data_IF_161571876780
#
_entry.id   IF_161571876780
#
_cell.length_a   1.000
_cell.length_b   1.000
_cell.length_c   1.000
_cell.angle_alpha   90.00
_cell.angle_beta   90.00
_cell.angle_gamma   90.00
#
_symmetry.space_group_name_H-M   'P 1'
#
loop_
_entity.id
_entity.type
_entity.pdbx_description
1 polymer ?
#
# COMPACT_ATOMS: atom_id res chain seq x y z
N UNK A 1 -27.79 40.59 -21.00
CA UNK A 1 -26.73 39.55 -21.67
C UNK A 1 -25.82 39.23 -21.02
N UNK A 2 -25.03 40.22 -19.81
CA UNK A 2 -24.55 39.87 -18.97
C UNK A 2 -24.62 38.99 -18.02
N UNK A 3 -26.03 38.82 -17.25
CA UNK A 3 -26.30 37.98 -16.53
C UNK A 3 -26.53 36.38 -17.02
N UNK A 4 -26.58 35.78 -18.51
CA UNK A 4 -26.81 34.43 -18.96
C UNK A 4 -25.05 33.98 -19.25
N UNK A 5 -23.96 34.59 -19.06
CA UNK A 5 -22.98 34.85 -19.49
C UNK A 5 -21.85 34.21 -18.09
N UNK A 6 -22.41 35.06 -16.94
CA UNK A 6 -22.08 34.71 -15.67
C UNK A 6 -22.79 33.48 -15.30
N UNK A 7 -23.89 33.17 -15.21
CA UNK A 7 -24.29 31.95 -14.94
C UNK A 7 -23.63 30.93 -15.76
N UNK A 8 -23.45 30.97 -16.80
CA UNK A 8 -22.67 29.71 -17.64
C UNK A 8 -21.42 29.55 -17.20
N UNK A 9 -20.27 30.64 -17.07
CA UNK A 9 -19.46 30.67 -16.19
C UNK A 9 -19.58 29.99 -14.75
N UNK A 10 -20.50 30.25 -13.94
CA UNK A 10 -20.35 29.61 -12.71
C UNK A 10 -20.68 28.24 -12.54
N UNK A 11 -22.30 27.92 -13.99
CA UNK A 11 -21.99 26.57 -14.14
C UNK A 11 -20.68 25.20 -14.51
N UNK A 12 -19.84 26.08 -15.66
CA UNK A 12 -19.13 25.77 -15.79
C UNK A 12 -17.82 25.26 -14.85
N UNK A 13 -17.57 26.08 -13.47
CA UNK A 13 -16.84 26.50 -12.71
C UNK A 13 -17.06 25.67 -11.92
N UNK A 14 -18.32 25.18 -11.04
CA UNK A 14 -18.98 23.69 -10.19
C UNK A 14 -18.84 22.49 -11.16
N UNK A 15 -19.47 22.50 -12.35
CA UNK A 15 -18.77 21.23 -12.80
C UNK A 15 -17.28 20.59 -12.88
N UNK A 16 -16.60 21.53 -13.26
CA UNK A 16 -15.00 21.24 -12.98
C UNK A 16 -14.58 21.36 -11.70
N UNK A 17 -15.00 21.76 -10.85
CA UNK A 17 -14.67 21.42 -10.00
C UNK A 17 -15.08 19.94 -9.15
N UNK A 18 -16.16 19.90 -9.77
CA UNK A 18 -17.08 18.28 -8.92
C UNK A 18 -16.59 16.97 -9.75
N UNK A 19 -15.74 17.49 -11.05
CA UNK A 19 -15.15 16.44 -12.10
C UNK A 19 -13.64 16.08 -11.32
N UNK A 20 -12.96 16.90 -10.55
CA UNK A 20 -12.00 16.85 -9.70
C UNK A 20 -12.17 15.69 -8.40
N UNK A 21 -12.91 15.58 -8.03
CA UNK A 21 -13.45 14.64 -6.87
C UNK A 21 -13.56 13.17 -7.33
N UNK A 22 -13.44 12.69 -8.52
CA UNK A 22 -13.86 11.34 -8.75
C UNK A 22 -12.42 10.69 -8.94
N UNK A 23 -11.23 11.33 -8.75
CA UNK A 23 -9.71 10.12 -8.73
C UNK A 23 -10.33 9.12 -7.31
N UNK A 24 -10.92 8.23 -7.73
CA UNK A 24 -10.74 6.68 -6.81
C UNK A 24 -9.47 6.49 -7.24
N UNK A 25 -8.41 6.44 -5.84
CA UNK A 25 -7.54 6.08 -5.95
C UNK A 25 -7.59 4.26 -5.76
N UNK A 26 -7.80 3.50 -6.05
CA UNK A 26 -7.38 1.68 -5.08
C UNK A 26 -6.14 1.86 -4.35
N UNK A 27 -6.97 2.08 -3.12
CA UNK A 27 -6.58 1.74 -1.34
C UNK A 27 -5.83 1.03 -1.21
N UNK A 28 -4.50 1.03 -1.15
CA UNK A 28 -3.47 -0.03 -0.60
C UNK A 28 -3.70 -0.05 0.80
N UNK A 29 -4.21 -0.61 1.82
CA UNK A 29 -4.35 -0.99 3.02
C UNK A 29 -3.04 -1.06 3.79
N UNK A 30 -2.68 -0.48 4.90
CA UNK A 30 -1.02 -0.67 4.80
C UNK A 30 -1.46 -0.76 6.69
N UNK A 31 -0.36 -1.41 7.13
CA UNK A 31 -0.47 -1.37 8.67
C UNK A 31 1.22 -1.91 8.84
N UNK A 32 1.61 -1.54 10.09
CA UNK A 32 3.22 -1.44 11.11
C UNK A 32 2.56 -2.17 12.37
N UNK A 33 3.63 -2.84 12.75
CA UNK A 33 4.23 -2.87 13.77
C UNK A 33 5.89 -3.12 14.61
N UNK A 34 6.20 -2.67 15.37
CA UNK A 34 7.42 -2.28 15.75
C UNK A 34 8.20 -2.78 17.55
N UNK A 35 9.47 -3.00 17.65
CA UNK A 35 9.84 -3.20 19.02
C UNK A 35 9.31 -1.51 19.30
N UNK A 36 9.23 -1.16 20.48
CA UNK A 36 9.09 0.29 21.27
C UNK A 36 10.53 0.20 21.93
N UNK A 37 11.16 -0.23 21.57
CA UNK A 37 13.01 -0.78 22.74
C UNK A 37 14.00 0.05 21.65
N UNK A 38 13.43 -0.25 20.29
CA UNK A 38 14.50 -0.13 19.09
C UNK A 38 15.09 1.18 19.29
N UNK A 39 16.44 1.63 19.31
CA UNK A 39 16.95 2.67 18.99
C UNK A 39 16.83 3.70 17.75
N UNK A 40 15.36 3.66 17.45
CA UNK A 40 15.62 3.76 15.72
C UNK A 40 15.92 5.37 15.36
N UNK A 41 16.17 5.66 16.05
CA UNK A 41 16.97 7.45 15.97
C UNK A 41 18.39 7.20 15.51
N UNK A 42 19.00 6.18 15.79
CA UNK A 42 20.44 5.72 16.24
C UNK A 42 20.85 4.92 14.13
N UNK A 43 20.12 4.42 14.33
CA UNK A 43 20.19 4.07 12.70
C UNK A 43 20.33 4.66 11.14
N UNK A 44 21.37 4.58 10.68
CA UNK A 44 21.34 5.30 9.44
C UNK A 44 22.35 5.16 7.96
N UNK A 45 22.77 3.19 8.96
CA UNK A 45 22.83 2.76 7.34
C UNK A 45 22.07 1.13 7.52
N UNK A 46 21.71 0.78 5.90
CA UNK A 46 21.42 -0.05 5.43
C UNK A 46 22.04 -1.05 4.63
N UNK A 47 21.50 -2.36 4.55
CA UNK A 47 22.07 -3.27 3.91
C UNK A 47 20.50 -3.99 3.61
N UNK A 48 20.36 -4.85 2.00
CA UNK A 48 19.71 -5.65 1.96
C UNK A 48 19.97 -7.07 2.44
N UNK A 49 18.96 -8.03 3.11
CA UNK A 49 19.03 -9.27 3.55
C UNK A 49 18.34 -10.40 2.39
N UNK A 50 19.87 -10.39 1.35
CA UNK A 50 19.68 -10.86 0.19
C UNK A 50 19.15 -12.65 0.17
N UNK A 51 19.55 -13.09 1.55
CA UNK A 51 18.93 -14.58 1.50
C UNK A 51 17.50 -14.66 1.71
N UNK A 52 16.81 -13.81 2.27
CA UNK A 52 15.32 -13.30 2.55
C UNK A 52 14.39 -13.09 1.30
N UNK A 53 14.99 -12.12 0.40
CA UNK A 53 14.89 -11.74 -1.23
C UNK A 53 14.93 -12.77 -1.84
N UNK A 54 15.55 -13.57 -2.07
CA UNK A 54 15.73 -14.81 -2.97
C UNK A 54 14.90 -15.98 -2.81
N UNK A 55 14.29 -15.91 -1.60
CA UNK A 55 13.24 -16.63 -1.23
C UNK A 55 11.34 -16.14 -1.56
N UNK A 56 11.37 -15.11 -1.75
CA UNK A 56 10.68 -14.09 -2.37
C UNK A 56 9.76 -14.91 -3.74
N UNK A 57 8.57 -15.61 -3.49
CA UNK A 57 7.77 -16.28 -4.94
C UNK A 57 7.17 -15.07 -5.99
N UNK A 58 8.30 -14.30 -6.91
CA UNK A 58 7.67 -13.47 -7.43
C UNK A 58 8.70 -13.47 -8.85
N UNK A 59 8.38 -12.58 -9.26
CA UNK A 59 9.49 -12.55 -10.62
C UNK A 59 10.69 -12.26 -10.19
N UNK A 60 12.17 -12.16 -10.78
CA UNK A 60 12.74 -11.22 -10.51
C UNK A 60 12.94 -10.04 -11.11
N UNK A 61 12.34 -9.60 -12.27
CA UNK A 61 11.95 -8.36 -12.04
C UNK A 61 11.20 -7.63 -11.18
N UNK A 62 10.36 -7.92 -10.72
CA UNK A 62 9.62 -7.72 -9.54
C UNK A 62 10.08 -7.41 -8.03
N UNK A 63 11.34 -8.30 -7.90
CA UNK A 63 12.24 -8.36 -6.57
C UNK A 63 13.10 -7.06 -7.37
N UNK A 64 13.91 -6.46 -8.63
CA UNK A 64 14.27 -5.32 -8.80
C UNK A 64 13.59 -3.97 -8.69
N UNK A 65 11.71 -4.35 -8.84
CA UNK A 65 11.46 -3.13 -8.66
C UNK A 65 11.18 -2.59 -7.32
N UNK A 66 11.36 -3.93 -6.47
CA UNK A 66 10.67 -3.56 -5.52
C UNK A 66 11.92 -2.97 -4.24
N UNK A 67 13.30 -3.85 -4.91
CA UNK A 67 14.48 -3.12 -4.34
C UNK A 67 14.94 -1.88 -4.45
N UNK A 68 14.59 -0.93 -5.75
CA UNK A 68 14.63 -0.16 -6.34
C UNK A 68 13.86 1.34 -5.61
N UNK A 69 12.44 0.68 -5.01
CA UNK A 69 11.56 1.33 -4.46
C UNK A 69 11.90 1.68 -3.41
N UNK A 70 11.84 0.81 -2.55
CA UNK A 70 13.30 0.93 -1.15
C UNK A 70 13.83 1.18 -1.07
N UNK A 71 15.04 1.25 -1.98
CA UNK A 71 16.61 2.41 -2.17
C UNK A 71 16.12 3.81 -1.81
N UNK A 72 15.26 4.13 -3.33
CA UNK A 72 14.72 5.26 -3.60
C UNK A 72 14.12 5.62 -1.82
N UNK A 73 12.87 5.36 -1.49
CA UNK A 73 12.57 5.49 -0.03
C UNK A 73 13.45 5.76 1.38
N UNK A 74 14.10 5.16 1.20
CA UNK A 74 15.34 5.11 2.31
C UNK A 74 16.50 5.93 2.32
N UNK A 75 16.95 6.33 0.88
CA UNK A 75 17.76 7.73 0.57
C UNK A 75 16.41 8.97 1.12
N UNK A 76 15.84 9.23 0.89
CA UNK A 76 15.00 10.08 0.47
C UNK A 76 14.77 10.77 2.40
N UNK A 77 14.37 9.49 3.21
CA UNK A 77 14.80 9.47 4.29
C UNK A 77 15.92 9.66 5.15
N UNK A 78 17.31 9.76 4.47
CA UNK A 78 18.39 10.25 4.97
C UNK A 78 19.35 8.69 5.52
N UNK A 79 18.79 7.70 4.99
CA UNK A 79 19.85 6.30 5.13
C UNK A 79 20.33 6.05 3.74
N UNK A 80 21.64 5.54 3.98
CA UNK A 80 22.80 4.90 2.98
C UNK A 80 22.85 3.30 2.98
N UNK A 81 23.37 3.17 2.28
CA UNK A 81 23.98 1.65 1.48
C UNK A 81 25.46 1.13 2.77
N UNK A 82 25.24 0.27 3.54
CA UNK A 82 26.77 0.19 3.69
C UNK A 82 27.06 -1.40 3.84
N UNK A 83 28.72 -1.81 3.47
CA UNK A 83 28.55 -3.32 3.98
C UNK A 83 28.57 -3.49 5.58
N UNK A 84 29.11 -2.57 6.13
CA UNK A 84 28.76 -2.76 7.73
C UNK A 84 27.28 -1.69 8.16
N UNK A 85 26.02 -2.40 8.00
CA UNK A 85 24.98 -1.70 8.41
C UNK A 85 24.20 -1.44 9.60
N UNK A 86 24.13 -0.74 9.74
CA UNK A 86 23.25 -1.00 11.37
C UNK A 86 21.73 -1.39 11.67
N UNK A 87 21.25 -1.48 10.39
CA UNK A 87 20.07 -2.27 9.96
C UNK A 87 20.14 -2.88 9.03
N UNK A 88 19.56 -4.46 8.49
CA UNK A 88 18.69 -5.08 7.31
C UNK A 88 17.62 -4.98 6.40
N UNK A 89 17.25 -5.02 5.63
CA UNK A 89 16.18 -4.59 4.98
C UNK A 89 16.20 -6.16 4.44
N UNK A 90 14.82 -6.88 4.60
CA UNK A 90 13.98 -7.98 4.10
C UNK A 90 12.58 -7.70 3.32
N UNK A 91 12.37 -8.49 2.62
CA UNK A 91 10.81 -8.75 2.15
C UNK A 91 10.39 -9.29 1.47
N UNK A 92 9.23 -9.87 1.77
CA UNK A 92 8.54 -11.25 0.87
C UNK A 92 7.17 -10.98 0.84
N UNK A 93 6.57 -11.83 -0.12
CA UNK A 93 5.05 -11.50 -0.43
C UNK A 93 4.48 -12.43 -0.07
N UNK A 94 3.00 -12.35 0.00
CA UNK A 94 1.54 -13.96 0.26
C UNK A 94 0.84 -13.55 -0.49
N UNK A 95 0.08 -14.54 -1.11
CA UNK A 95 -1.41 -14.03 -1.75
C UNK A 95 -2.17 -14.28 -0.42
N UNK A 96 -3.34 -13.33 -0.98
CA UNK A 96 -4.34 -14.16 -0.02
C UNK A 96 -5.71 -13.35 -1.32
N UNK A 97 -6.64 -14.34 -0.79
CA UNK A 97 -7.96 -14.70 -1.38
C UNK A 97 -9.02 -13.42 -0.31
N UNK A 98 -9.18 -12.41 -1.03
CA UNK A 98 -10.55 -12.18 -0.60
C UNK A 98 -11.65 -12.53 -1.43
N UNK A 99 -12.79 -12.09 -0.30
CA UNK A 99 -13.96 -12.53 -0.77
C UNK A 99 -14.46 -11.49 -0.01
N UNK A 100 -15.00 -10.73 -1.03
CA UNK A 100 -16.03 -9.59 -0.80
C UNK A 100 -17.64 -10.33 -0.46
N UNK A 101 -18.09 -10.27 0.59
CA UNK A 101 -19.82 -10.44 0.83
C UNK A 101 -20.31 -9.32 1.01
N UNK A 102 -21.12 -9.09 -0.68
CA UNK A 102 -22.11 -8.07 -0.13
C UNK A 102 -23.76 -8.65 -0.28
N UNK A 103 -23.67 -7.78 1.27
CA UNK A 103 -25.10 -8.07 1.87
C UNK A 103 -25.87 -7.19 1.24
N UNK A 104 -26.93 -7.37 0.07
CA UNK A 104 -28.00 -6.17 -0.06
C UNK A 104 -29.43 -6.85 0.64
N UNK A 105 -29.53 -6.02 1.40
CA UNK A 105 -30.31 -5.81 1.84
C UNK A 105 -31.74 -4.71 0.60
N UNK A 106 -31.87 -5.49 -0.22
CA UNK A 106 -33.36 -4.87 -1.03
C UNK A 106 -34.13 -4.69 -0.93
N UNK A 107 -34.11 -3.71 -0.13
CA UNK A 107 -35.64 -2.73 -0.13
C UNK A 107 -36.13 -2.54 -1.42
N UNK A 108 -37.03 -3.75 -2.06
CA UNK A 108 -37.78 -3.44 -2.62
C UNK A 108 -39.34 -2.95 -2.57
N UNK A 109 -39.24 -1.64 -2.93
CA UNK A 109 -40.61 -1.18 -3.37
C UNK A 109 -41.83 -1.90 -4.06
N UNK A 110 -42.42 -3.05 -4.26
CA UNK A 110 -43.14 -3.47 -4.73
C UNK A 110 -43.92 -4.51 -3.77
N UNK A 111 -45.47 -4.53 -4.24
CA UNK A 111 -46.52 -5.32 -3.40
C UNK A 111 -46.05 -6.86 -3.87
N UNK A 112 -45.75 -7.04 -2.82
CA UNK A 112 -45.23 -9.12 -3.51
C UNK A 112 -45.06 -9.35 -1.69
N UNK A 113 -44.84 -10.51 -1.36
CA UNK A 113 -43.93 -10.98 -0.16
C UNK A 113 -42.42 -11.67 -0.63
N UNK A 114 -41.69 -10.46 -0.98
CA UNK A 114 -39.97 -10.86 -1.22
C UNK A 114 -39.55 -11.87 -0.22
N UNK A 115 -39.51 -13.47 -0.25
CA UNK A 115 -39.04 -14.46 0.53
C UNK A 115 -37.20 -14.74 -0.47
N UNK A 116 -36.40 -13.69 0.28
CA UNK A 116 -35.45 -14.08 -0.67
C UNK A 116 -34.21 -13.06 -0.16
N UNK A 117 -33.26 -13.68 0.67
CA UNK A 117 -32.45 -13.23 0.79
C UNK A 117 -30.82 -13.87 -0.16
N UNK A 118 -30.86 -12.78 -0.99
CA UNK A 118 -30.27 -13.38 -2.38
C UNK A 118 -28.59 -12.80 -1.52
N UNK A 119 -27.69 -13.51 -0.99
CA UNK A 119 -26.31 -13.08 -0.34
C UNK A 119 -25.47 -13.46 -2.22
N UNK A 120 -25.56 -12.36 -2.84
CA UNK A 120 -24.62 -12.24 -3.85
C UNK A 120 -22.83 -12.24 -3.48
N UNK A 121 -22.59 -13.04 -3.57
CA UNK A 121 -20.96 -13.77 -3.54
C UNK A 121 -20.45 -12.65 -4.54
N UNK A 122 -19.85 -11.91 -4.57
CA UNK A 122 -18.64 -11.19 -5.70
C UNK A 122 -17.38 -12.38 -5.56
N UNK A 123 -17.05 -12.55 -7.03
CA UNK A 123 -16.11 -12.83 -7.69
C UNK A 123 -14.96 -12.93 -6.47
N UNK A 124 -14.24 -14.49 -6.02
CA UNK A 124 -12.69 -14.29 -5.58
C UNK A 124 -11.76 -13.22 -5.75
N UNK A 125 -11.32 -12.45 -5.35
CA UNK A 125 -10.08 -11.81 -5.62
C UNK A 125 -8.69 -11.98 -5.66
N UNK A 126 -7.62 -11.98 -6.19
CA UNK A 126 -6.57 -12.53 -5.41
C UNK A 126 -6.01 -10.87 -5.18
N UNK A 127 -5.48 -10.96 -4.20
CA UNK A 127 -4.45 -9.59 -3.47
C UNK A 127 -3.37 -10.13 -3.07
N UNK A 128 -2.32 -9.25 -3.64
CA UNK A 128 -1.12 -9.44 -3.45
C UNK A 128 -0.67 -8.68 -1.85
N UNK A 129 0.01 -9.15 -1.24
CA UNK A 129 0.25 -8.79 0.19
C UNK A 129 1.73 -9.16 0.09
N UNK A 130 2.70 -7.36 0.52
CA UNK A 130 4.00 -7.24 0.86
C UNK A 130 4.36 -6.95 1.86
N UNK A 131 5.27 -7.86 2.76
CA UNK A 131 5.55 -7.35 3.94
C UNK A 131 7.47 -6.53 3.78
N UNK A 132 7.46 -5.69 4.63
CA UNK A 132 8.89 -4.93 4.32
C UNK A 132 9.12 -5.06 5.83
N UNK A 133 10.66 -6.35 6.17
CA UNK A 133 10.77 -6.42 7.22
C UNK A 133 12.43 -5.47 7.85
N UNK A 134 12.51 -4.69 8.95
CA UNK A 134 13.95 -4.27 9.41
C UNK A 134 13.94 -4.69 10.52
N UNK A 135 15.33 -5.08 10.70
CA UNK A 135 16.03 -6.43 10.90
C UNK A 135 17.28 -5.52 11.69
N UNK A 136 17.61 -5.28 13.14
CA UNK A 136 19.04 -4.65 13.74
C UNK A 136 20.11 -5.73 13.09
N UNK A 137 20.81 -4.92 12.88
CA UNK A 137 22.03 -4.91 12.58
C UNK A 137 23.09 -5.87 13.48
N UNK A 138 23.11 -5.88 14.45
CA UNK A 138 23.84 -6.26 15.91
C UNK A 138 23.34 -7.33 16.27
N UNK A 139 22.00 -7.55 16.89
CA UNK A 139 21.17 -8.27 17.25
C UNK A 139 20.37 -9.40 16.50
N UNK A 140 20.25 -9.02 15.74
CA UNK A 140 19.10 -9.74 14.31
C UNK A 140 18.25 -9.46 14.66
N UNK A 141 17.30 -9.27 15.47
CA UNK A 141 16.19 -9.09 15.91
C UNK A 141 15.51 -8.51 14.74
N UNK A 142 14.26 -8.80 14.98
CA UNK A 142 12.95 -7.87 13.79
C UNK A 142 12.91 -6.66 14.77
N UNK A 143 12.88 -5.69 14.52
CA UNK A 143 12.47 -4.43 14.89
C UNK A 143 11.68 -3.63 14.22
N UNK A 144 11.28 -3.70 13.18
CA UNK A 144 9.61 -3.12 12.08
C UNK A 144 9.07 -4.33 11.48
N UNK A 145 7.73 -4.15 11.31
CA UNK A 145 7.67 -4.69 10.28
C UNK A 145 6.82 -4.03 9.31
N UNK A 146 6.27 -3.73 8.27
CA UNK A 146 5.58 -3.14 7.71
C UNK A 146 4.66 -3.43 6.36
N UNK A 147 3.63 -4.03 6.58
CA UNK A 147 2.38 -4.45 5.41
C UNK A 147 1.49 -3.92 4.63
N UNK A 148 1.56 -3.86 3.31
CA UNK A 148 0.91 -3.57 2.53
C UNK A 148 -0.07 -5.01 1.54
N UNK A 149 -1.27 -4.25 1.21
CA UNK A 149 -2.68 -5.57 0.81
C UNK A 149 -3.36 -4.42 -0.18
N UNK A 150 -2.99 -5.04 -1.28
CA UNK A 150 -3.64 -4.47 -2.40
C UNK A 150 -3.55 -5.17 -3.91
N UNK A 151 -4.62 -4.58 -5.00
CA UNK A 151 -4.53 -5.41 -6.44
C UNK A 151 -3.81 -4.62 -6.74
N UNK A 152 -2.72 -5.02 -7.89
CA UNK A 152 -2.00 -4.80 -8.89
C UNK A 152 -3.03 -4.75 -10.10
N UNK A 153 -3.33 -4.06 -10.72
CA UNK A 153 -3.42 -3.54 -12.20
C UNK A 153 -2.70 -3.79 -13.31
N UNK A 154 -3.15 -5.33 -13.86
CA UNK A 154 -2.31 -5.58 -15.07
C UNK A 154 -2.71 -4.42 -16.31
N UNK A 155 -3.35 -3.95 -16.15
CA UNK A 155 -3.21 -2.58 -17.28
C UNK A 155 -2.34 -1.19 -16.56
N UNK A 156 -2.19 -1.06 -15.92
CA UNK A 156 -1.63 -0.03 -15.18
C UNK A 156 0.37 -0.37 -15.31
N UNK A 157 0.64 1.23 -15.09
CA UNK A 157 2.21 0.84 -14.84
C UNK A 157 3.10 0.35 -13.45
N UNK A 158 3.77 -1.26 -14.09
CA UNK A 158 4.01 -1.76 -12.99
C UNK A 158 5.08 -0.92 -12.03
N UNK A 159 6.03 -0.27 -12.86
CA UNK A 159 6.55 0.37 -11.24
C UNK A 159 6.40 1.49 -10.74
N UNK A 160 5.21 2.34 -11.23
CA UNK A 160 4.49 2.92 -11.05
C UNK A 160 3.82 2.53 -9.65
N UNK A 161 2.92 1.69 -9.82
CA UNK A 161 2.14 0.79 -8.35
C UNK A 161 3.20 -0.13 -7.67
N UNK A 162 4.29 -0.84 -8.06
CA UNK A 162 5.43 -0.96 -7.06
C UNK A 162 5.89 -0.22 -5.96
N UNK A 163 6.45 1.36 -6.70
CA UNK A 163 6.74 2.32 -5.97
C UNK A 163 5.73 3.63 -4.89
N UNK A 164 4.59 3.21 -5.51
CA UNK A 164 3.42 3.42 -4.41
C UNK A 164 3.17 2.68 -3.45
N UNK A 165 3.60 1.35 -3.53
CA UNK A 165 3.16 0.18 -2.97
C UNK A 165 4.03 -0.06 -1.58
N UNK A 166 5.35 0.15 -2.20
CA UNK A 166 6.44 0.13 -1.04
C UNK A 166 6.68 1.77 -0.33
N UNK A 167 6.28 3.01 -1.15
CA UNK A 167 6.06 3.96 -0.36
C UNK A 167 4.78 4.17 0.72
N UNK A 168 4.21 3.77 0.64
CA UNK A 168 2.76 3.69 1.45
C UNK A 168 3.07 2.84 2.61
N UNK A 169 4.38 2.05 2.07
CA UNK A 169 4.38 0.56 3.31
C UNK A 169 5.33 1.91 4.31
N UNK A 170 6.64 2.25 3.59
CA UNK A 170 7.88 2.70 4.50
C UNK A 170 7.23 3.94 4.60
N UNK A 171 6.03 4.91 4.28
CA UNK A 171 5.72 6.28 5.20
C UNK A 171 5.65 5.96 6.54
N UNK A 172 5.50 4.56 7.30
CA UNK A 172 5.26 4.17 8.66
C UNK A 172 6.56 4.14 9.13
N UNK A 173 7.38 4.12 8.66
CA UNK A 173 9.00 3.96 8.97
C UNK A 173 9.89 5.20 9.42
N UNK A 174 10.76 5.69 10.18
CA UNK A 174 10.39 4.89 11.23
C UNK A 174 9.38 5.15 12.04
N UNK A 175 8.92 4.75 13.24
CA UNK A 175 7.63 5.10 13.77
C UNK A 175 8.00 5.64 15.05
N UNK A 176 6.79 6.63 15.16
CA UNK A 176 6.91 7.89 15.77
C UNK A 176 6.82 6.96 17.05
N UNK A 177 7.79 6.77 18.01
CA UNK A 177 8.06 6.09 19.12
C UNK A 177 7.67 7.62 20.39
N UNK A 178 6.54 7.62 20.82
CA UNK A 178 6.04 8.62 21.93
C UNK A 178 6.53 8.43 23.16
N UNK A 179 8.31 8.83 23.58
CA UNK A 179 8.47 8.58 24.96
C UNK A 179 7.98 9.80 25.74
#
# INVERSE_FOLDING_TARGET
MSNQILYKMKSFFTFALLGLLLTSCASIQVSSDFDSKAPFAQYKTYAFLKEGIDKAEISDLDKKRILRSIEKQMTEKGYTLSENPDIFINFFTRERERQDIYQSVGIGWGWGPVWGNTVQVAPTTTEGVLFIDIIDGKEKDLIWQGKGAGILSERANKDEQVDKFVSEILKQYPPKVNN
#
